data_IF_577870212730
#
_entry.id   IF_577870212730
#
_cell.length_a   1.000
_cell.length_b   1.000
_cell.length_c   1.000
_cell.angle_alpha   90.00
_cell.angle_beta   90.00
_cell.angle_gamma   90.00
#
_symmetry.space_group_name_H-M   'P 1'
#
loop_
_entity.id
_entity.type
_entity.pdbx_description
1 polymer ?
#
# COMPACT_ATOMS: atom_id res chain seq x y z
N UNK A 1 3.88 4.84 -49.26
CA UNK A 1 5.64 5.49 -48.63
C UNK A 1 5.03 7.19 -48.34
N UNK A 2 4.93 7.05 -47.08
CA UNK A 2 5.16 8.26 -46.66
C UNK A 2 6.35 9.34 -46.66
N UNK A 3 5.94 10.25 -47.24
CA UNK A 3 6.98 11.31 -47.30
C UNK A 3 8.00 11.64 -46.18
N UNK A 4 9.14 11.24 -46.02
CA UNK A 4 9.36 11.90 -44.98
C UNK A 4 9.95 13.19 -45.28
N UNK A 5 9.06 14.28 -44.28
CA UNK A 5 9.61 15.73 -44.16
C UNK A 5 10.91 16.15 -44.56
N UNK A 6 11.41 17.43 -45.56
CA UNK A 6 12.68 17.37 -46.03
C UNK A 6 13.47 17.86 -45.08
N UNK A 7 12.71 18.40 -43.90
CA UNK A 7 13.42 19.42 -42.50
C UNK A 7 13.91 18.27 -41.73
N UNK A 8 13.25 16.84 -41.42
CA UNK A 8 13.66 15.33 -41.30
C UNK A 8 15.19 15.41 -41.19
N UNK A 9 15.57 15.50 -42.70
CA UNK A 9 16.91 14.97 -42.88
C UNK A 9 18.21 15.65 -42.55
N UNK A 10 17.48 17.48 -42.17
CA UNK A 10 18.78 18.08 -41.79
C UNK A 10 19.14 18.31 -40.23
N UNK A 11 18.02 18.08 -39.31
CA UNK A 11 18.22 18.17 -37.96
C UNK A 11 19.33 17.46 -37.30
N UNK A 12 20.33 18.16 -36.96
CA UNK A 12 21.57 17.58 -36.15
C UNK A 12 21.19 16.74 -34.81
N UNK A 13 21.85 15.90 -34.61
CA UNK A 13 21.36 15.08 -33.38
C UNK A 13 21.00 15.73 -32.20
N UNK A 14 22.36 17.21 -32.11
CA UNK A 14 21.32 17.75 -31.00
C UNK A 14 20.26 18.79 -31.04
N UNK A 15 20.43 19.07 -32.16
CA UNK A 15 18.46 19.80 -32.52
C UNK A 15 17.80 18.53 -32.32
N UNK A 16 17.61 16.99 -32.68
CA UNK A 16 16.75 15.95 -32.21
C UNK A 16 16.73 15.96 -30.53
N UNK A 17 17.82 16.38 -30.06
CA UNK A 17 18.06 15.80 -28.64
C UNK A 17 17.11 17.28 -27.88
N UNK A 18 17.60 18.08 -28.45
CA UNK A 18 16.49 19.74 -28.22
C UNK A 18 15.03 19.39 -28.27
N UNK A 19 14.77 18.81 -29.04
CA UNK A 19 12.77 18.45 -29.78
C UNK A 19 12.78 17.31 -28.57
N UNK A 20 13.43 16.69 -28.15
CA UNK A 20 12.87 15.70 -27.34
C UNK A 20 13.44 16.16 -25.65
N UNK A 21 13.82 17.39 -25.11
CA UNK A 21 14.09 17.99 -23.70
C UNK A 21 12.56 17.83 -23.70
N UNK A 22 12.13 17.41 -22.79
CA UNK A 22 10.82 17.84 -22.02
C UNK A 22 10.75 19.44 -21.77
N UNK A 23 10.37 20.10 -22.15
CA UNK A 23 10.24 21.78 -21.92
C UNK A 23 8.63 21.62 -20.89
N UNK A 24 8.80 22.44 -19.71
CA UNK A 24 7.82 23.23 -19.18
C UNK A 24 7.10 23.96 -19.15
N UNK A 25 5.64 24.06 -19.46
CA UNK A 25 4.72 24.99 -20.29
C UNK A 25 3.55 24.92 -18.96
N UNK A 26 3.01 26.45 -19.09
CA UNK A 26 2.06 26.78 -18.13
C UNK A 26 0.67 26.60 -19.21
N UNK A 27 0.07 25.55 -18.42
CA UNK A 27 -1.45 24.70 -19.08
C UNK A 27 -2.41 25.03 -18.05
N UNK A 28 -3.63 25.83 -18.67
CA UNK A 28 -4.68 26.27 -17.83
C UNK A 28 -5.42 25.23 -17.14
N UNK A 29 -5.73 25.06 -16.28
CA UNK A 29 -6.15 24.09 -14.85
C UNK A 29 -7.12 23.54 -15.66
N UNK A 30 -8.53 23.78 -15.98
CA UNK A 30 -9.21 23.59 -17.16
C UNK A 30 -9.12 22.73 -18.07
N UNK A 31 -7.91 22.13 -18.75
CA UNK A 31 -7.29 21.37 -19.54
C UNK A 31 -7.22 19.99 -19.00
N UNK A 32 -6.60 20.16 -17.68
CA UNK A 32 -6.08 18.86 -16.56
C UNK A 32 -7.69 17.91 -16.54
N UNK A 33 -7.38 16.58 -16.21
CA UNK A 33 -8.20 15.54 -15.98
C UNK A 33 -7.54 14.30 -15.08
N UNK A 34 -8.09 14.22 -13.73
CA UNK A 34 -7.62 13.10 -12.80
C UNK A 34 -7.52 11.63 -13.73
N UNK A 35 -6.34 10.95 -12.97
CA UNK A 35 -5.77 9.57 -13.75
C UNK A 35 -6.76 8.66 -13.07
N UNK A 36 -7.60 7.78 -14.67
CA UNK A 36 -8.38 7.23 -14.12
C UNK A 36 -8.32 5.75 -13.16
N UNK A 37 -9.47 5.85 -12.08
CA UNK A 37 -8.72 4.68 -11.16
C UNK A 37 -7.50 4.90 -10.31
N UNK A 38 -7.51 5.96 -10.35
CA UNK A 38 -6.14 6.73 -9.04
C UNK A 38 -5.88 6.33 -8.03
N UNK A 39 -5.40 5.58 -7.42
CA UNK A 39 -5.59 4.64 -6.15
C UNK A 39 -5.17 5.84 -4.76
N UNK A 40 -4.50 6.64 -4.93
CA UNK A 40 -4.53 7.99 -4.18
C UNK A 40 -4.66 8.57 -3.51
N UNK A 41 -5.77 8.92 -2.68
CA UNK A 41 -6.97 10.05 -2.47
C UNK A 41 -5.73 11.44 -2.41
N UNK A 42 -6.29 12.51 -2.60
CA UNK A 42 -6.01 14.00 -2.69
C UNK A 42 -6.76 14.36 -1.08
N UNK A 43 -6.67 14.46 -0.16
CA UNK A 43 -7.10 14.64 1.27
C UNK A 43 -7.02 16.28 0.95
N UNK A 44 -7.90 16.96 1.70
CA UNK A 44 -7.83 18.61 2.23
C UNK A 44 -7.43 18.25 3.83
N UNK A 45 -5.96 17.85 4.14
CA UNK A 45 -5.63 18.05 5.26
C UNK A 45 -4.69 19.26 5.67
N UNK A 46 -4.34 19.09 6.81
CA UNK A 46 -3.58 20.60 7.06
C UNK A 46 -2.16 20.70 6.08
N UNK A 47 -1.38 19.10 6.08
CA UNK A 47 -0.09 19.15 4.57
C UNK A 47 -0.60 20.29 3.13
N UNK A 48 -1.98 19.61 3.01
CA UNK A 48 -2.57 20.35 1.80
C UNK A 48 -2.78 21.99 2.00
N UNK A 49 -3.08 22.08 3.21
CA UNK A 49 -3.32 23.66 3.31
C UNK A 49 -1.87 24.65 3.62
N UNK A 50 -0.52 23.51 3.91
CA UNK A 50 0.60 24.65 4.00
C UNK A 50 0.40 24.40 2.41
N UNK A 51 0.37 23.47 1.90
CA UNK A 51 0.45 23.17 -0.03
C UNK A 51 0.02 24.86 -0.49
N UNK A 52 -1.17 24.78 -0.54
CA UNK A 52 -2.29 26.20 -0.56
C UNK A 52 -1.31 27.35 -0.48
N UNK A 53 -0.65 27.26 0.70
CA UNK A 53 -0.46 28.48 1.34
C UNK A 53 1.14 28.57 -0.07
N UNK A 54 1.72 27.70 0.48
CA UNK A 54 2.97 27.59 -0.67
C UNK A 54 3.52 28.16 -1.93
N UNK A 55 1.64 27.69 -2.62
CA UNK A 55 1.64 27.90 -4.44
C UNK A 55 1.35 29.32 -4.35
N UNK A 56 0.39 29.56 -2.85
CA UNK A 56 0.03 31.14 -3.30
C UNK A 56 0.71 32.06 -2.98
N UNK A 57 2.15 31.72 -2.52
CA UNK A 57 2.99 32.71 -2.28
C UNK A 57 3.92 32.55 -3.77
N UNK A 58 4.59 31.23 -3.70
CA UNK A 58 5.76 31.01 -4.80
C UNK A 58 5.14 30.43 -5.63
N UNK A 59 4.22 30.17 -6.32
CA UNK A 59 3.39 29.71 -7.53
C UNK A 59 3.96 27.73 -7.14
N UNK A 60 3.53 26.99 -8.36
CA UNK A 60 3.96 25.67 -8.74
C UNK A 60 5.46 25.58 -8.97
N UNK A 61 6.41 25.51 -7.84
CA UNK A 61 7.76 25.24 -7.82
C UNK A 61 7.93 24.16 -8.89
N UNK A 62 7.66 22.98 -8.39
CA UNK A 62 7.39 21.57 -9.38
C UNK A 62 6.96 21.21 -10.35
N UNK A 63 7.33 21.57 -11.74
CA UNK A 63 6.05 21.18 -12.66
C UNK A 63 5.63 20.07 -12.33
N UNK A 64 4.26 19.73 -12.46
CA UNK A 64 3.19 18.55 -12.96
C UNK A 64 3.24 17.93 -13.96
N UNK A 65 3.51 16.46 -14.00
CA UNK A 65 3.82 15.56 -15.13
C UNK A 65 2.18 15.30 -15.96
N UNK A 66 2.17 15.10 -17.14
CA UNK A 66 0.86 15.32 -17.24
C UNK A 66 0.88 14.14 -18.93
N UNK A 67 0.00 13.77 -20.03
CA UNK A 67 0.07 13.43 -21.42
C UNK A 67 -1.07 13.55 -21.67
N UNK A 68 -1.14 14.04 -22.92
CA UNK A 68 -2.23 14.34 -23.60
C UNK A 68 -3.42 13.44 -23.75
N UNK A 69 -4.47 13.58 -24.03
CA UNK A 69 -5.94 12.74 -23.72
C UNK A 69 -6.37 12.38 -25.65
N UNK A 70 -7.04 11.51 -26.30
CA UNK A 70 -7.73 11.26 -27.14
C UNK A 70 -8.95 12.39 -27.84
N UNK A 71 -9.37 12.93 -26.17
CA UNK A 71 -10.66 13.67 -26.16
C UNK A 71 -10.56 15.30 -26.34
N UNK A 72 -9.17 15.17 -26.26
CA UNK A 72 -8.22 17.11 -25.88
C UNK A 72 -8.12 16.88 -24.30
N UNK A 73 -7.18 17.92 -24.05
CA UNK A 73 -7.07 18.06 -22.74
C UNK A 73 -5.58 17.21 -22.39
N UNK A 74 -5.49 16.83 -20.65
CA UNK A 74 -4.27 16.50 -20.59
C UNK A 74 -4.63 15.45 -19.36
N UNK A 75 -4.14 14.24 -19.46
CA UNK A 75 -4.53 13.58 -18.18
C UNK A 75 -3.30 13.64 -16.68
N UNK A 76 -3.71 13.75 -15.95
CA UNK A 76 -2.56 13.86 -14.85
C UNK A 76 -1.94 12.02 -14.17
N UNK A 77 -0.35 12.24 -14.70
CA UNK A 77 0.40 11.25 -13.93
C UNK A 77 0.58 11.37 -13.54
N UNK A 78 1.12 12.57 -12.58
CA UNK A 78 2.06 13.39 -11.27
C UNK A 78 1.75 14.78 -10.61
N UNK A 79 1.35 14.37 -9.79
CA UNK A 79 1.14 16.12 -9.02
C UNK A 79 -0.39 16.30 -8.94
N UNK A 80 -0.69 15.12 -8.97
CA UNK A 80 -2.29 15.65 -8.53
C UNK A 80 -2.70 16.56 -7.43
N UNK A 81 -1.69 16.18 -5.99
CA UNK A 81 -1.87 17.39 -5.05
C UNK A 81 -1.54 19.01 -5.21
N UNK A 82 -0.36 18.71 -6.00
CA UNK A 82 -0.86 20.47 -6.83
C UNK A 82 -1.22 21.00 -8.02
N UNK A 83 -2.09 20.05 -8.64
CA UNK A 83 -3.48 20.90 -8.90
C UNK A 83 -4.02 21.26 -7.91
N UNK A 84 -4.75 20.40 -7.50
CA UNK A 84 -5.72 20.68 -6.72
C UNK A 84 -5.78 21.93 -5.38
N UNK A 85 -4.15 21.93 -5.49
CA UNK A 85 -4.31 23.00 -4.11
C UNK A 85 -3.84 24.64 -4.83
N UNK A 86 -3.31 24.40 -6.39
CA UNK A 86 -3.65 25.36 -7.12
C UNK A 86 -5.14 25.74 -7.62
N UNK A 87 -5.59 25.06 -7.85
CA UNK A 87 -7.25 25.06 -7.60
C UNK A 87 -8.07 25.93 -6.40
N UNK A 88 -7.19 25.56 -5.23
CA UNK A 88 -7.73 26.35 -3.81
C UNK A 88 -7.26 27.35 -3.76
N UNK A 89 -5.75 27.89 -4.14
CA UNK A 89 -5.04 29.17 -4.12
C UNK A 89 -5.81 30.29 -4.94
N UNK A 90 -6.87 29.44 -6.70
CA UNK A 90 -7.46 30.60 -7.24
C UNK A 90 -6.28 30.83 -8.52
N UNK A 91 -5.34 29.85 -8.49
CA UNK A 91 -4.75 30.17 -10.04
C UNK A 91 -5.55 29.67 -10.85
N UNK A 92 -5.10 29.91 -11.96
CA UNK A 92 -5.83 29.95 -13.18
C UNK A 92 -4.62 28.59 -14.34
N UNK A 93 -3.87 28.85 -14.48
CA UNK A 93 -2.78 27.85 -15.15
C UNK A 93 -1.20 27.27 -13.68
N UNK A 94 -0.59 26.28 -14.29
CA UNK A 94 0.50 25.33 -13.58
C UNK A 94 1.32 25.19 -14.23
N UNK A 95 2.90 24.92 -13.98
CA UNK A 95 3.98 24.58 -14.89
C UNK A 95 3.69 23.17 -15.21
N UNK A 96 3.73 22.76 -16.23
CA UNK A 96 3.49 21.19 -16.71
C UNK A 96 4.23 20.58 -17.51
N UNK A 97 5.09 19.29 -17.92
CA UNK A 97 5.76 18.67 -18.70
C UNK A 97 4.79 17.81 -19.48
N UNK A 98 4.47 17.71 -20.65
CA UNK A 98 3.37 17.43 -21.61
C UNK A 98 3.94 16.33 -21.86
N UNK A 99 3.87 15.00 -21.82
CA UNK A 99 5.06 13.82 -22.08
C UNK A 99 3.86 12.85 -22.87
N UNK A 100 4.01 12.14 -24.10
CA UNK A 100 3.40 11.46 -24.90
C UNK A 100 3.75 9.98 -24.33
N UNK A 101 2.98 9.04 -23.68
CA UNK A 101 3.42 7.27 -23.59
C UNK A 101 2.22 6.68 -22.89
N UNK A 102 2.37 5.35 -23.28
CA UNK A 102 1.72 4.06 -22.93
C UNK A 102 0.19 4.37 -21.88
N UNK A 103 -0.71 3.55 -21.79
CA UNK A 103 -1.19 3.61 -20.58
C UNK A 103 -0.76 2.86 -19.20
N UNK A 104 0.25 1.77 -19.72
CA UNK A 104 1.26 1.57 -18.89
C UNK A 104 2.08 2.02 -18.15
N UNK A 105 2.91 2.90 -19.37
CA UNK A 105 4.24 3.89 -18.65
C UNK A 105 3.26 4.53 -17.90
N UNK A 106 2.26 5.34 -17.83
CA UNK A 106 1.92 6.18 -16.95
C UNK A 106 1.55 5.67 -15.95
N UNK A 107 0.70 4.62 -15.71
CA UNK A 107 0.61 3.65 -14.42
C UNK A 107 2.20 3.58 -13.95
N UNK A 108 2.81 3.03 -14.15
CA UNK A 108 4.19 2.50 -13.36
C UNK A 108 4.66 3.92 -13.26
N UNK A 109 4.39 4.97 -14.19
CA UNK A 109 5.37 6.31 -13.21
C UNK A 109 4.45 7.17 -11.90
N UNK A 110 3.00 6.97 -12.61
CA UNK A 110 1.80 7.00 -11.41
C UNK A 110 2.33 6.61 -10.15
N UNK A 111 2.17 5.61 -10.11
CA UNK A 111 2.43 4.01 -8.72
C UNK A 111 3.88 4.57 -8.59
N UNK A 112 4.66 4.33 -9.31
CA UNK A 112 6.42 4.87 -8.72
C UNK A 112 6.56 6.52 -8.06
N UNK A 113 5.64 7.01 -8.00
CA UNK A 113 5.44 8.66 -7.75
C UNK A 113 5.09 8.76 -6.51
N UNK A 114 3.86 7.81 -6.00
CA UNK A 114 3.29 8.16 -5.06
C UNK A 114 3.67 6.83 -4.18
N UNK A 115 4.24 5.60 -4.40
CA UNK A 115 5.19 5.16 -3.38
C UNK A 115 6.37 5.67 -2.47
N UNK A 116 6.58 6.21 -2.48
CA UNK A 116 7.60 7.30 -1.94
C UNK A 116 7.31 8.29 -0.66
N UNK A 117 5.62 8.27 -0.75
CA UNK A 117 5.21 9.47 0.37
C UNK A 117 5.43 8.53 2.13
N UNK A 118 5.78 9.02 2.78
CA UNK A 118 5.67 8.75 3.95
C UNK A 118 4.66 8.01 4.81
N UNK A 119 3.14 8.23 4.35
CA UNK A 119 2.00 7.54 5.16
C UNK A 119 1.08 7.51 3.61
N UNK A 120 1.28 6.32 3.66
CA UNK A 120 -0.02 5.69 2.39
C UNK A 120 -0.69 4.49 2.84
N UNK A 121 -2.10 4.97 2.83
CA UNK A 121 -3.19 3.86 3.38
C UNK A 121 -2.78 2.21 2.69
N UNK A 122 -3.48 1.18 3.68
CA UNK A 122 -3.18 0.02 3.31
C UNK A 122 -4.05 -0.14 1.93
N UNK A 123 -4.96 0.21 1.89
CA UNK A 123 -5.85 0.22 0.55
C UNK A 123 -5.32 0.97 -0.57
N UNK A 124 -5.12 2.10 -0.62
CA UNK A 124 -4.32 2.93 -1.33
C UNK A 124 -2.49 1.51 -2.23
N UNK A 125 -1.91 1.10 -1.36
CA UNK A 125 -1.53 0.49 -1.48
C UNK A 125 -1.49 -0.77 -2.01
N UNK A 126 -2.84 -1.49 -1.70
CA UNK A 126 -2.98 -2.62 -2.35
C UNK A 126 -3.63 -2.50 -3.79
N UNK A 127 -3.95 -1.14 -4.28
CA UNK A 127 -4.88 -1.02 -5.56
C UNK A 127 -3.12 -0.39 -6.44
N UNK A 128 -2.27 0.38 -5.19
CA UNK A 128 -1.50 0.70 -6.55
C UNK A 128 -0.62 -0.53 -6.90
N UNK A 129 -0.10 -1.24 -5.66
CA UNK A 129 0.70 -2.75 -6.20
C UNK A 129 -0.59 -3.36 -7.34
N UNK A 130 -1.90 -3.76 -7.38
CA UNK A 130 -2.56 -4.11 -8.47
C UNK A 130 -2.47 -3.61 -9.66
N UNK A 131 -2.55 -2.45 -9.64
CA UNK A 131 -2.31 -1.34 -11.17
C UNK A 131 -0.55 -2.15 -11.77
N UNK A 132 0.55 -1.68 -10.70
CA UNK A 132 1.83 -2.01 -11.22
C UNK A 132 2.11 -3.62 -11.77
N UNK A 133 1.46 -4.99 -11.22
CA UNK A 133 1.17 -5.77 -11.07
C UNK A 133 0.86 -6.07 -12.48
N UNK A 134 -0.62 -5.66 -13.27
CA UNK A 134 -1.05 -5.67 -14.14
C UNK A 134 -0.43 -4.61 -15.09
N UNK A 135 0.27 -3.65 -15.14
CA UNK A 135 0.90 -2.76 -16.55
C UNK A 135 2.60 -3.47 -16.66
N UNK A 136 3.15 -3.61 -15.74
CA UNK A 136 4.36 -4.63 -16.29
C UNK A 136 4.02 -6.27 -16.55
N UNK A 137 2.74 -6.76 -16.03
CA UNK A 137 2.34 -7.95 -17.01
C UNK A 137 2.07 -7.46 -18.61
N UNK A 138 1.72 -7.22 -18.62
CA UNK A 138 0.95 -6.67 -20.01
C UNK A 138 2.09 -6.30 -20.58
N UNK A 139 3.08 -5.29 -20.57
CA UNK A 139 4.59 -4.83 -21.27
C UNK A 139 5.40 -5.99 -21.36
N UNK A 140 5.67 -7.03 -20.35
CA UNK A 140 6.21 -8.27 -20.28
C UNK A 140 5.49 -8.96 -21.88
N UNK A 141 4.31 -8.96 -22.00
CA UNK A 141 3.65 -10.20 -22.90
C UNK A 141 4.02 -9.72 -24.20
N UNK A 142 4.27 -8.10 -23.93
CA UNK A 142 4.46 -7.31 -25.66
C UNK A 142 5.85 -7.97 -26.51
N UNK A 143 5.87 -7.94 -27.82
CA UNK A 143 6.81 -8.06 -28.68
C UNK A 143 7.95 -6.71 -28.17
N UNK A 144 9.32 -7.25 -28.09
CA UNK A 144 10.16 -6.57 -27.56
C UNK A 144 10.79 -5.40 -28.88
N UNK A 145 9.86 -4.63 -29.10
CA UNK A 145 10.10 -3.38 -29.95
C UNK A 145 9.18 -2.32 -29.61
N UNK A 146 8.71 -2.43 -28.22
CA UNK A 146 7.98 -1.44 -28.56
C UNK A 146 8.03 -1.05 -26.76
N UNK A 147 8.69 0.24 -26.75
CA UNK A 147 9.34 0.57 -25.24
C UNK A 147 10.44 0.89 -24.51
N UNK A 148 10.94 1.93 -24.58
CA UNK A 148 12.42 2.15 -23.63
C UNK A 148 12.46 2.25 -22.05
N UNK A 149 11.59 1.80 -21.45
CA UNK A 149 11.12 1.68 -19.88
C UNK A 149 11.44 0.02 -19.48
N UNK A 150 11.66 -0.95 -20.40
CA UNK A 150 11.26 -2.38 -19.83
C UNK A 150 12.77 -3.14 -19.35
N UNK A 151 13.54 -3.15 -20.02
CA UNK A 151 15.27 -4.23 -20.17
C UNK A 151 15.01 -4.80 -18.76
N UNK A 152 14.70 -3.74 -17.64
CA UNK A 152 15.28 -4.12 -16.02
C UNK A 152 14.20 -5.00 -15.12
N UNK A 153 12.93 -5.38 -16.25
CA UNK A 153 11.69 -6.34 -15.68
C UNK A 153 11.97 -7.61 -16.30
N UNK A 154 12.41 -7.86 -17.14
CA UNK A 154 12.97 -9.23 -17.93
C UNK A 154 14.25 -9.77 -16.94
N UNK A 155 13.23 -11.44 -16.36
CA UNK A 155 13.76 -12.74 -15.67
C UNK A 155 13.67 -12.57 -14.18
N UNK A 156 12.93 -11.62 -13.39
CA UNK A 156 12.13 -11.83 -12.55
C UNK A 156 11.07 -11.86 -12.08
N UNK A 157 10.21 -12.38 -11.47
CA UNK A 157 8.86 -12.19 -10.85
C UNK A 157 8.39 -10.88 -10.63
N UNK A 158 7.61 -10.89 -11.42
CA UNK A 158 6.62 -9.90 -11.23
C UNK A 158 6.54 -8.95 -10.16
N UNK A 159 5.75 -9.47 -8.78
CA UNK A 159 6.09 -9.04 -7.50
C UNK A 159 7.36 -8.77 -6.86
N UNK A 160 8.51 -9.17 -7.38
CA UNK A 160 10.15 -9.42 -7.00
C UNK A 160 10.43 -7.90 -7.37
N UNK A 161 10.21 -7.35 -8.98
CA UNK A 161 10.40 -5.75 -9.31
C UNK A 161 9.34 -5.36 -8.45
N UNK A 162 8.27 -5.38 -7.66
CA UNK A 162 7.39 -4.15 -7.35
C UNK A 162 8.20 -3.94 -5.79
N UNK A 163 8.45 -5.35 -5.24
CA UNK A 163 9.54 -5.09 -3.80
C UNK A 163 10.73 -4.34 -4.19
N UNK A 164 11.96 -4.43 -5.28
CA UNK A 164 12.55 -3.79 -4.96
C UNK A 164 12.12 -2.84 -5.17
N UNK A 165 11.85 -1.97 -6.28
CA UNK A 165 11.30 -0.70 -5.63
C UNK A 165 10.68 -0.25 -4.76
N UNK A 166 9.77 -0.89 -3.46
CA UNK A 166 9.49 -0.53 -2.56
C UNK A 166 9.93 -0.82 -1.28
N UNK A 167 11.21 -1.19 -1.00
CA UNK A 167 11.81 -2.20 -0.20
C UNK A 167 11.23 -3.03 1.12
N UNK A 168 9.87 -3.36 0.61
CA UNK A 168 9.16 -4.15 0.82
C UNK A 168 9.62 -5.65 0.53
N UNK A 169 8.94 -6.85 1.35
CA UNK A 169 8.88 -8.34 0.66
C UNK A 169 8.39 -8.57 -0.19
N UNK A 170 8.31 -9.47 -1.43
CA UNK A 170 7.50 -9.93 -2.02
C UNK A 170 6.16 -10.68 -1.56
N UNK A 171 6.20 -10.92 -0.46
CA UNK A 171 4.69 -11.71 0.49
C UNK A 171 4.45 -10.05 0.92
N UNK A 172 4.55 -9.71 1.46
CA UNK A 172 4.43 -8.25 1.62
C UNK A 172 3.45 -7.85 0.38
N UNK A 173 4.30 -7.56 -0.33
CA UNK A 173 3.39 -7.09 -1.77
C UNK A 173 1.92 -7.57 -2.21
N UNK A 174 2.30 -9.56 -1.82
CA UNK A 174 1.55 -9.83 -2.58
C UNK A 174 -0.08 -10.00 -1.35
N UNK A 175 -0.11 -9.53 -0.07
CA UNK A 175 -0.55 -9.89 1.23
C UNK A 175 -1.39 -8.18 0.67
N UNK A 176 -0.69 -7.37 0.36
CA UNK A 176 -1.44 -5.87 -0.45
C UNK A 176 -2.41 -6.22 -0.99
N UNK A 177 -1.87 -6.84 -2.31
CA UNK A 177 -2.53 -6.78 -3.61
C UNK A 177 -3.95 -7.61 -3.07
N UNK A 178 -3.62 -8.75 -1.92
CA UNK A 178 -4.92 -9.78 -1.93
C UNK A 178 -6.10 -8.66 -1.09
N UNK A 179 -5.73 -7.85 -0.48
CA UNK A 179 -6.68 -6.66 -0.18
C UNK A 179 -7.72 -6.55 -0.51
N UNK A 180 -7.45 -6.26 -2.29
CA UNK A 180 -8.40 -5.38 -3.46
C UNK A 180 -9.66 -6.33 -3.20
N UNK A 181 -9.75 -7.38 -2.91
CA UNK A 181 -10.58 -8.44 -2.77
C UNK A 181 -11.52 -8.39 -1.82
N UNK A 182 -10.99 -7.58 -0.89
CA UNK A 182 -11.94 -6.87 0.64
C UNK A 182 -13.39 -6.48 0.29
N UNK A 183 -14.44 -6.44 0.40
CA UNK A 183 -15.48 -5.56 0.32
C UNK A 183 -14.90 -4.30 1.29
N UNK A 184 -15.66 -2.78 0.54
CA UNK A 184 -15.38 -1.62 1.18
C UNK A 184 -15.15 -1.46 2.16
N UNK A 185 -16.10 -1.92 3.08
CA UNK A 185 -16.48 -1.29 4.72
C UNK A 185 -15.11 -2.20 5.27
N UNK A 186 -14.50 -3.25 4.98
CA UNK A 186 -13.56 -4.35 5.66
C UNK A 186 -12.48 -3.19 5.46
N UNK A 187 -12.35 -3.15 4.01
CA UNK A 187 -11.44 -2.42 3.74
C UNK A 187 -10.59 -1.17 3.96
N UNK A 188 -12.25 -0.34 4.57
CA UNK A 188 -12.10 0.93 5.15
C UNK A 188 -11.69 0.55 7.00
N UNK A 189 -12.03 -0.21 7.10
CA UNK A 189 -11.45 -0.49 8.58
C UNK A 189 -10.04 -0.91 8.65
N UNK A 190 -9.72 -1.68 7.34
CA UNK A 190 -8.19 -1.78 7.53
C UNK A 190 -7.35 -0.38 7.42
N UNK A 191 -7.56 0.77 6.90
CA UNK A 191 -6.86 1.87 6.46
C UNK A 191 -7.39 2.79 8.09
N UNK A 192 -7.98 2.27 8.59
CA UNK A 192 -8.76 3.28 10.00
C UNK A 192 -8.09 2.30 10.99
N UNK A 193 -7.44 1.05 10.49
CA UNK A 193 -6.47 0.72 11.81
C UNK A 193 -7.50 -0.45 13.23
N UNK A 194 -8.65 -0.53 12.53
CA UNK A 194 -9.64 -0.60 13.43
C UNK A 194 -10.02 -2.65 13.29
N UNK A 195 -9.30 -3.29 12.08
CA UNK A 195 -8.83 -4.45 11.27
C UNK A 195 -7.65 -4.58 11.29
N UNK A 196 -7.38 -5.42 11.78
CA UNK A 196 -5.57 -5.84 11.67
C UNK A 196 -5.50 -6.86 9.89
N UNK A 197 -4.38 -5.62 9.23
CA UNK A 197 -3.92 -6.30 8.30
C UNK A 197 -3.83 -7.78 7.81
N UNK A 198 -3.21 -8.52 8.91
CA UNK A 198 -3.22 -10.25 8.36
C UNK A 198 -4.17 -10.72 8.73
N UNK A 199 -5.10 -10.36 9.12
CA UNK A 199 -6.48 -11.03 9.48
C UNK A 199 -7.14 -10.51 8.27
N UNK A 200 -7.60 -9.54 7.97
CA UNK A 200 -8.12 -8.87 6.78
C UNK A 200 -7.80 -9.65 5.20
N UNK A 201 -5.85 -9.98 5.06
CA UNK A 201 -5.63 -11.19 4.69
C UNK A 201 -6.25 -12.19 4.66
N UNK A 202 -6.30 -12.74 5.43
CA UNK A 202 -7.25 -13.93 5.59
C UNK A 202 -8.70 -13.98 5.14
N UNK A 203 -9.49 -12.96 5.34
CA UNK A 203 -10.93 -12.67 5.22
C UNK A 203 -11.01 -12.27 3.69
N UNK A 204 -10.08 -11.90 2.91
CA UNK A 204 -9.88 -11.49 1.76
C UNK A 204 -10.08 -12.72 1.07
N UNK A 205 -9.87 -13.91 1.13
CA UNK A 205 -10.48 -15.19 0.70
C UNK A 205 -11.69 -15.67 0.67
N UNK A 206 -12.49 -14.99 1.72
CA UNK A 206 -13.78 -15.24 1.56
C UNK A 206 -14.64 -14.65 0.29
N UNK A 207 -15.76 -15.51 -0.29
CA UNK A 207 -17.08 -15.43 -1.06
C UNK A 207 -17.33 -13.88 -0.61
N UNK A 208 -17.54 -12.83 -1.20
CA UNK A 208 -18.46 -11.40 -0.95
C UNK A 208 -19.65 -11.76 -0.10
N UNK A 209 -20.63 -12.85 -0.32
CA UNK A 209 -21.61 -13.09 0.80
C UNK A 209 -20.98 -12.95 2.23
N UNK A 210 -19.75 -14.06 2.22
CA UNK A 210 -19.67 -14.43 3.89
C UNK A 210 -18.77 -13.07 4.23
N UNK A 211 -17.97 -11.76 3.44
CA UNK A 211 -17.59 -11.04 4.15
C UNK A 211 -18.74 -10.15 4.39
N UNK A 212 -19.85 -10.39 3.69
CA UNK A 212 -20.90 -9.38 4.59
C UNK A 212 -21.24 -9.56 5.71
N UNK A 213 -21.52 -11.18 5.43
CA UNK A 213 -21.98 -11.84 6.66
C UNK A 213 -21.03 -11.47 8.21
N UNK A 214 -20.10 -11.72 7.79
CA UNK A 214 -19.41 -11.42 9.01
C UNK A 214 -19.06 -9.99 9.45
N UNK A 215 -19.43 -8.96 8.34
CA UNK A 215 -19.68 -7.58 9.05
C UNK A 215 -20.46 -7.24 9.58
N UNK A 216 -21.87 -7.88 9.50
CA UNK A 216 -23.02 -7.72 10.45
C UNK A 216 -23.08 -8.25 11.52
N UNK A 217 -22.34 -9.99 11.97
CA UNK A 217 -21.78 -9.95 12.93
C UNK A 217 -20.75 -9.36 13.79
N UNK A 218 -19.79 -8.80 12.80
CA UNK A 218 -19.13 -7.91 13.70
C UNK A 218 -19.78 -6.78 14.25
N UNK A 219 -20.39 -5.83 13.97
CA UNK A 219 -21.23 -4.91 13.80
C UNK A 219 -22.41 -5.73 15.25
N UNK A 220 -23.02 -6.60 15.49
CA UNK A 220 -23.66 -7.47 16.24
C UNK A 220 -22.59 -7.08 17.38
N UNK A 221 -21.23 -7.56 17.46
CA UNK A 221 -20.44 -8.45 18.66
C UNK A 221 -19.25 -6.94 19.11
N UNK A 222 -19.27 -5.91 18.38
CA UNK A 222 -18.40 -4.98 18.33
C UNK A 222 -17.52 -5.30 19.04
N UNK A 223 -16.78 -6.05 17.71
CA UNK A 223 -15.51 -7.06 17.85
C UNK A 223 -14.88 -7.18 16.35
N UNK A 224 -13.62 -7.22 16.20
CA UNK A 224 -12.69 -7.44 14.73
C UNK A 224 -12.47 -8.88 15.57
N UNK A 225 -11.87 -9.73 14.12
CA UNK A 225 -11.41 -11.07 14.34
C UNK A 225 -9.77 -11.20 15.05
N UNK A 226 -9.34 -11.34 15.38
CA UNK A 226 -7.81 -12.16 15.46
C UNK A 226 -7.56 -12.47 13.90
N UNK A 227 -5.89 -12.82 14.21
CA UNK A 227 -5.88 -13.82 13.18
C UNK A 227 -6.04 -15.04 13.41
N UNK A 228 -5.88 -15.92 14.50
CA UNK A 228 -6.66 -16.66 14.41
C UNK A 228 -7.89 -17.46 14.32
N UNK A 229 -9.01 -16.38 14.68
CA UNK A 229 -10.53 -16.11 14.31
C UNK A 229 -10.52 -16.32 13.23
N UNK A 230 -9.76 -15.25 12.23
CA UNK A 230 -10.25 -14.96 10.41
C UNK A 230 -9.59 -16.62 10.10
N UNK A 231 -8.33 -16.82 10.23
CA UNK A 231 -8.21 -18.48 9.89
C UNK A 231 -9.36 -19.27 9.90
N UNK A 232 -9.95 -19.58 10.94
CA UNK A 232 -10.80 -20.37 11.67
C UNK A 232 -12.50 -20.04 10.60
N UNK A 233 -12.51 -19.12 10.48
CA UNK A 233 -14.05 -18.57 9.86
C UNK A 233 -13.67 -18.64 7.78
N UNK A 234 -12.05 -18.66 7.65
CA UNK A 234 -11.72 -19.20 6.68
C UNK A 234 -12.06 -20.36 6.46
N UNK A 235 -11.65 -21.64 7.15
CA UNK A 235 -11.59 -22.76 7.16
C UNK A 235 -13.25 -23.77 7.17
N UNK A 236 -14.03 -22.55 8.03
CA UNK A 236 -15.22 -23.05 8.06
C UNK A 236 -15.99 -22.25 6.38
N UNK A 237 -15.76 -21.36 5.89
CA UNK A 237 -16.28 -20.80 4.60
C UNK A 237 -15.78 -21.77 3.57
N UNK A 238 -14.47 -22.05 3.48
CA UNK A 238 -13.83 -23.19 2.48
C UNK A 238 -14.31 -24.54 2.26
N UNK A 239 -14.47 -25.35 3.84
CA UNK A 239 -15.69 -26.47 3.91
C UNK A 239 -17.00 -26.04 3.36
N UNK A 240 -17.84 -25.21 3.22
CA UNK A 240 -18.90 -25.02 3.26
C UNK A 240 -20.40 -24.98 4.55
N UNK A 241 -19.23 -24.70 5.73
CA UNK A 241 -20.01 -24.79 6.97
C UNK A 241 -20.12 -23.69 7.68
N UNK A 242 -19.86 -22.55 7.18
CA UNK A 242 -19.61 -21.08 7.47
C UNK A 242 -21.38 -20.67 7.35
N UNK A 243 -21.87 -20.29 8.86
CA UNK A 243 -22.98 -19.55 9.33
C UNK A 243 -22.72 -18.36 10.48
N UNK A 244 -24.21 -18.03 10.50
CA UNK A 244 -24.53 -16.54 11.59
C UNK A 244 -23.56 -17.60 12.98
N UNK A 245 -24.33 -18.55 13.31
CA UNK A 245 -24.30 -19.07 14.70
C UNK A 245 -22.84 -19.89 14.73
N UNK A 246 -21.98 -19.81 13.76
CA UNK A 246 -20.57 -20.23 13.95
C UNK A 246 -19.78 -18.90 13.82
N UNK A 247 -20.40 -17.76 12.42
CA UNK A 247 -19.27 -16.69 13.15
C UNK A 247 -19.58 -15.87 14.51
N UNK A 248 -21.07 -16.03 15.07
CA UNK A 248 -21.32 -15.34 16.46
C UNK A 248 -20.68 -16.32 17.82
N UNK A 249 -20.52 -17.64 17.32
CA UNK A 249 -19.39 -18.64 18.30
C UNK A 249 -17.96 -18.08 18.42
N UNK A 250 -17.48 -17.55 16.98
CA UNK A 250 -15.80 -17.58 17.05
C UNK A 250 -15.87 -15.97 17.50
N UNK A 251 -16.43 -15.34 16.87
CA UNK A 251 -16.42 -13.82 17.93
C UNK A 251 -16.46 -13.23 18.96
N UNK A 252 -17.51 -14.33 19.49
CA UNK A 252 -17.98 -14.19 21.07
C UNK A 252 -16.82 -14.97 22.21
N UNK A 253 -15.76 -15.63 21.41
CA UNK A 253 -14.57 -16.07 22.22
C UNK A 253 -13.62 -15.18 22.90
N UNK A 254 -13.85 -15.35 23.88
CA UNK A 254 -12.74 -14.53 24.71
C UNK A 254 -11.35 -14.54 24.22
N UNK A 255 -11.06 -13.27 23.61
CA UNK A 255 -9.71 -13.67 22.94
C UNK A 255 -8.54 -13.88 24.55
N UNK A 256 -7.90 -14.75 24.52
CA UNK A 256 -7.16 -15.15 25.61
C UNK A 256 -6.08 -13.79 25.91
N UNK A 257 -6.24 -13.44 26.94
CA UNK A 257 -4.96 -12.25 27.19
C UNK A 257 -3.65 -13.34 27.44
N UNK A 258 -3.10 -13.21 26.57
CA UNK A 258 -1.90 -13.47 26.19
C UNK A 258 -0.87 -12.44 26.48
N UNK A 259 -0.94 -12.50 28.68
CA UNK A 259 -0.09 -11.66 28.60
C UNK A 259 2.21 -11.74 28.24
N UNK A 260 2.34 -11.21 27.35
CA UNK A 260 3.66 -11.42 26.75
C UNK A 260 4.49 -10.58 27.64
N UNK A 261 5.21 -11.16 28.48
CA UNK A 261 6.18 -10.12 29.27
C UNK A 261 7.94 -10.38 28.33
N UNK A 262 7.95 -9.33 27.93
CA UNK A 262 8.86 -9.50 26.88
C UNK A 262 10.33 -8.94 27.87
N UNK A 263 11.18 -9.66 27.95
CA UNK A 263 12.79 -9.40 29.02
C UNK A 263 13.30 -8.83 27.60
N UNK A 264 14.05 -7.42 27.98
CA UNK A 264 15.15 -7.10 26.90
C UNK A 264 16.19 -7.60 27.63
N UNK A 265 17.26 -8.60 26.63
CA UNK A 265 18.59 -9.34 26.53
C UNK A 265 19.25 -8.29 27.24
N UNK A 266 19.23 -7.07 27.40
CA UNK A 266 20.46 -6.05 28.16
C UNK A 266 20.14 -5.78 29.12
N UNK A 267 18.99 -6.34 29.91
CA UNK A 267 18.25 -6.33 31.54
C UNK A 267 19.14 -7.89 32.11
N UNK A 268 19.15 -8.66 31.05
CA UNK A 268 19.01 -10.25 31.60
C UNK A 268 20.77 -10.77 31.17
N UNK A 269 21.59 -9.84 30.46
CA UNK A 269 23.16 -10.23 30.50
C UNK A 269 23.81 -10.00 31.80
N UNK A 270 22.82 -9.29 32.67
CA UNK A 270 23.39 -8.63 34.16
C UNK A 270 23.56 -10.48 35.21
N UNK A 271 22.48 -11.48 34.83
CA UNK A 271 22.35 -12.31 35.67
C UNK A 271 22.54 -13.47 34.97
N UNK A 272 23.14 -13.38 33.96
CA UNK A 272 23.24 -14.84 32.63
C UNK A 272 24.60 -14.98 32.26
N UNK A 273 25.69 -16.13 32.34
CA UNK A 273 26.98 -16.04 31.66
C UNK A 273 26.65 -15.79 30.11
N UNK A 274 27.75 -14.98 29.72
CA UNK A 274 27.58 -14.74 28.01
C UNK A 274 27.41 -15.99 27.46
N UNK A 275 28.18 -17.44 27.95
CA UNK A 275 27.66 -18.47 27.13
C UNK A 275 26.49 -18.86 27.15
N UNK A 276 25.49 -18.60 27.61
CA UNK A 276 24.20 -18.96 27.62
C UNK A 276 23.65 -18.45 26.06
N UNK A 277 22.68 -19.33 25.41
CA UNK A 277 21.54 -19.61 24.48
C UNK A 277 20.24 -18.84 25.24
N UNK A 278 19.57 -18.10 24.20
CA UNK A 278 18.44 -18.32 24.98
C UNK A 278 17.58 -18.57 25.25
N UNK A 279 17.41 -20.00 24.77
CA UNK A 279 16.60 -20.97 25.47
C UNK A 279 17.14 -21.96 26.50
N UNK A 280 18.03 -21.40 27.28
CA UNK A 280 19.08 -22.23 28.62
C UNK A 280 18.57 -20.69 29.39
N UNK A 281 18.40 -19.40 29.06
CA UNK A 281 18.15 -18.27 29.94
C UNK A 281 16.75 -18.61 30.53
N UNK A 282 15.52 -18.97 29.37
CA UNK A 282 14.39 -19.54 29.66
C UNK A 282 13.77 -20.32 30.19
N UNK A 283 14.71 -21.17 30.27
CA UNK A 283 14.51 -22.57 30.88
C UNK A 283 14.95 -21.89 32.84
N UNK A 284 16.28 -21.64 32.49
CA UNK A 284 16.36 -21.36 34.37
C UNK A 284 15.72 -19.83 34.77
N UNK A 285 14.91 -19.24 33.74
CA UNK A 285 13.64 -18.44 34.23
C UNK A 285 12.32 -18.95 34.91
N UNK A 286 12.24 -19.88 33.95
CA UNK A 286 11.02 -20.79 34.02
C UNK A 286 10.98 -21.74 35.52
N UNK A 287 12.12 -22.09 35.81
CA UNK A 287 12.20 -22.94 36.80
C UNK A 287 12.14 -21.97 38.25
N UNK A 288 12.91 -21.06 38.18
CA UNK A 288 12.43 -20.07 39.31
C UNK A 288 11.18 -19.45 39.25
N UNK A 289 10.84 -19.52 38.27
CA UNK A 289 9.03 -18.95 38.58
C UNK A 289 8.63 -19.62 39.36
N UNK A 290 8.62 -21.34 38.69
CA UNK A 290 8.12 -22.63 39.47
C UNK A 290 8.29 -22.66 40.96
N UNK A 291 9.57 -22.80 41.57
CA UNK A 291 9.73 -22.78 42.69
C UNK A 291 9.59 -21.46 43.60
N UNK A 292 9.41 -19.87 42.88
CA UNK A 292 8.85 -18.89 43.60
C UNK A 292 7.10 -19.27 43.68
N UNK A 293 6.63 -19.87 42.81
CA UNK A 293 4.94 -19.73 43.14
C UNK A 293 4.72 -20.94 44.11
N UNK A 294 5.79 -21.92 43.99
CA UNK A 294 5.70 -23.17 44.88
C UNK A 294 5.60 -22.44 46.43
N UNK A 295 6.38 -22.16 46.38
CA UNK A 295 7.32 -21.06 47.63
C UNK A 295 5.73 -19.85 48.11
N UNK A 296 5.03 -19.39 47.31
CA UNK A 296 3.85 -18.44 47.50
C UNK A 296 2.78 -19.33 48.10
N UNK A 297 2.59 -20.55 47.23
CA UNK A 297 1.20 -21.32 47.81
C UNK A 297 1.35 -22.34 49.24
N UNK A 298 2.85 -22.58 49.79
CA UNK A 298 2.83 -22.83 51.09
C UNK A 298 3.05 -21.84 52.05
N UNK A 299 3.41 -20.32 51.84
CA UNK A 299 3.18 -19.13 52.53
C UNK A 299 1.83 -18.88 52.77
N UNK A 300 1.04 -19.15 51.84
CA UNK A 300 -0.20 -18.82 51.84
C UNK A 300 -1.30 -20.31 52.60
N UNK A 301 -1.02 -21.14 52.66
CA UNK A 301 -1.29 -22.18 53.51
C UNK A 301 -0.79 -22.34 54.97
N UNK A 302 0.59 -21.34 55.34
CA UNK A 302 0.69 -21.69 56.64
C UNK A 302 -0.05 -20.11 57.46
N UNK A 303 -0.86 -19.40 56.36
CA UNK A 303 -1.33 -17.99 57.30
C UNK A 303 -2.92 -18.01 57.58
N UNK A 304 -3.01 -19.42 57.60
CA UNK A 304 -4.65 -19.84 57.98
C UNK A 304 -4.93 -21.05 59.23
#
# INVERSE_FOLDING_TARGET
MTLIAYEDLFSSEAERQEVNREQVQNVPLELFHPFPNHPFKVLDDEKMQDTVQSISEFGVLVPVLARPRPEGGYEIVSGHRRIHASELAGRTEVPAIIRTMTDDEAILIMVDSNLQREQILPSEKAFAYKMKLEAITRVKGRPKNMGQIVPQYFGMRTTEVIAEGTGESYKQVQRYIRLTHLVRPILDMVDQNSFALNAAVEISYLPEEHQNALLEAMDYAQVSPSLAQARRIRAFSDSGKLDANVLDAILSEEKPLERKVTLRGDKLQKFFPSSYTPLQMEKVITQLLEDWSRKQKERTDHGR
#
